data_IF_896387416168
#
_entry.id   IF_896387416168
#
_cell.length_a   1.000
_cell.length_b   1.000
_cell.length_c   1.000
_cell.angle_alpha   90.00
_cell.angle_beta   90.00
_cell.angle_gamma   90.00
#
_symmetry.space_group_name_H-M   'P 1'
#
loop_
_entity.id
_entity.type
_entity.pdbx_description
1 polymer ?
#
# COMPACT_ATOMS: atom_id res chain seq x y z
N UNK A 1 28.12 -7.69 18.82
CA UNK A 1 26.85 -8.04 18.78
C UNK A 1 26.50 -7.51 17.38
N UNK A 2 26.79 -8.54 15.85
CA UNK A 2 26.47 -7.29 14.44
C UNK A 2 25.19 -8.51 14.00
N UNK A 3 24.56 -8.27 13.89
CA UNK A 3 23.02 -8.81 13.03
C UNK A 3 23.60 -9.05 11.80
N UNK A 4 24.05 -10.01 10.93
CA UNK A 4 24.60 -9.92 9.69
C UNK A 4 23.72 -10.96 8.94
N UNK A 5 22.13 -11.03 9.34
CA UNK A 5 21.39 -12.38 8.12
C UNK A 5 20.95 -11.00 6.93
N UNK A 6 21.83 -10.67 5.87
CA UNK A 6 21.63 -10.30 4.67
C UNK A 6 21.29 -11.85 3.59
N UNK A 7 19.83 -11.85 3.71
CA UNK A 7 19.28 -12.74 2.37
C UNK A 7 18.99 -11.67 1.22
N UNK A 8 19.48 -12.30 -0.02
CA UNK A 8 19.62 -11.67 -1.15
C UNK A 8 18.01 -12.33 -2.25
N UNK A 9 17.20 -11.82 -2.57
CA UNK A 9 16.13 -12.10 -3.78
C UNK A 9 17.12 -12.00 -5.06
N UNK A 10 16.81 -12.92 -6.17
CA UNK A 10 17.34 -12.92 -7.42
C UNK A 10 15.74 -13.09 -8.51
N UNK A 11 15.01 -12.07 -9.27
CA UNK A 11 14.39 -12.35 -9.78
C UNK A 11 14.42 -13.55 -10.98
N UNK A 12 13.89 -14.08 -11.05
CA UNK A 12 13.54 -15.47 -12.33
C UNK A 12 12.91 -15.27 -13.12
N UNK A 13 11.49 -14.42 -13.22
CA UNK A 13 10.82 -13.98 -14.64
C UNK A 13 10.44 -12.76 -14.82
N UNK A 14 10.36 -12.60 -16.13
CA UNK A 14 10.40 -11.08 -16.33
C UNK A 14 9.08 -10.81 -17.49
N UNK A 15 8.19 -11.90 -17.65
CA UNK A 15 6.87 -11.50 -18.27
C UNK A 15 5.62 -11.68 -17.28
N UNK A 16 4.85 -10.78 -16.88
CA UNK A 16 3.71 -10.45 -16.14
C UNK A 16 3.29 -9.29 -16.80
N UNK A 17 2.34 -9.62 -17.68
CA UNK A 17 1.36 -8.63 -18.25
C UNK A 17 0.11 -8.02 -17.46
N UNK A 18 0.10 -7.04 -17.06
CA UNK A 18 -0.96 -6.42 -15.90
C UNK A 18 -1.80 -5.84 -16.66
N UNK A 19 -3.35 -6.13 -15.49
CA UNK A 19 -4.42 -5.24 -16.30
C UNK A 19 -4.77 -4.24 -15.60
N UNK A 20 -4.95 -2.95 -17.28
CA UNK A 20 -5.54 -1.37 -17.17
C UNK A 20 -6.69 -1.55 -16.01
N UNK A 21 -6.50 -0.66 -15.29
CA UNK A 21 -6.61 -0.18 -14.03
C UNK A 21 -8.72 0.66 -14.87
N UNK A 22 -9.89 0.72 -14.29
CA UNK A 22 -10.89 0.62 -14.30
C UNK A 22 -11.16 2.09 -13.85
N UNK A 23 -11.56 2.80 -14.49
CA UNK A 23 -12.11 4.07 -14.47
C UNK A 23 -13.43 4.01 -13.45
N UNK A 24 -12.80 5.01 -12.27
CA UNK A 24 -14.51 5.70 -11.03
C UNK A 24 -14.40 6.76 -11.51
N UNK A 25 -15.61 6.44 -12.14
CA UNK A 25 -16.49 8.28 -12.28
C UNK A 25 -17.07 8.78 -11.13
N UNK A 26 -16.64 10.24 -11.03
CA UNK A 26 -16.66 11.20 -9.83
C UNK A 26 -18.20 11.71 -10.26
N UNK A 27 -19.09 11.74 -9.84
CA UNK A 27 -20.41 12.52 -10.01
C UNK A 27 -20.60 13.87 -8.83
N UNK A 28 -20.82 14.85 -9.70
CA UNK A 28 -20.52 15.99 -8.80
C UNK A 28 -22.28 16.14 -8.20
N UNK A 29 -22.55 16.06 -7.09
CA UNK A 29 -23.85 16.08 -6.71
C UNK A 29 -23.53 17.56 -5.76
N UNK A 30 -23.70 18.60 -5.82
CA UNK A 30 -23.64 19.63 -4.62
C UNK A 30 -25.50 19.61 -4.53
N UNK A 31 -25.47 20.10 -3.18
CA UNK A 31 -27.07 20.89 -2.36
C UNK A 31 -26.61 20.98 -1.23
N UNK A 32 -27.04 22.44 -1.55
CA UNK A 32 -26.92 23.96 0.01
C UNK A 32 -27.71 22.82 1.04
N UNK A 33 -27.57 23.23 2.29
CA UNK A 33 -28.25 22.79 3.29
C UNK A 33 -29.14 24.20 3.81
N UNK A 34 -30.69 24.03 4.31
CA UNK A 34 -31.45 24.73 4.73
C UNK A 34 -31.45 24.75 6.44
N UNK A 35 -31.10 26.43 6.50
CA UNK A 35 -30.89 26.62 8.17
C UNK A 35 -32.02 26.91 9.13
N UNK A 36 -32.46 26.05 10.01
CA UNK A 36 -33.62 26.13 10.62
C UNK A 36 -33.44 25.78 11.99
N UNK A 37 -32.58 26.90 12.61
CA UNK A 37 -32.96 26.90 14.40
C UNK A 37 -34.02 26.24 14.92
N UNK A 38 -33.76 25.19 15.73
CA UNK A 38 -35.43 24.96 16.88
C UNK A 38 -35.08 23.39 17.53
N UNK A 39 -34.40 24.25 18.56
CA UNK A 39 -34.90 24.14 19.94
C UNK A 39 -34.64 22.15 20.30
N UNK A 40 -33.68 21.92 21.24
CA UNK A 40 -33.60 21.25 22.38
C UNK A 40 -34.99 19.71 22.16
N UNK A 41 -34.32 18.78 22.16
CA UNK A 41 -34.55 17.61 21.49
C UNK A 41 -33.51 16.53 22.16
N UNK A 42 -33.88 16.50 23.52
CA UNK A 42 -32.64 15.67 24.37
C UNK A 42 -33.36 14.11 23.57
N UNK A 43 -32.47 13.03 23.31
CA UNK A 43 -33.07 11.64 22.70
C UNK A 43 -33.55 11.40 23.78
N UNK A 44 -34.74 10.20 23.40
CA UNK A 44 -35.25 9.47 24.37
C UNK A 44 -34.74 8.21 24.73
N UNK A 45 -34.57 8.34 26.64
CA UNK A 45 -33.82 7.24 26.97
C UNK A 45 -34.26 6.12 26.99
N UNK A 46 -33.82 5.04 26.24
CA UNK A 46 -33.89 3.57 26.68
C UNK A 46 -34.43 2.61 25.74
N UNK A 47 -34.55 2.86 24.48
CA UNK A 47 -35.31 1.56 23.91
C UNK A 47 -33.92 0.92 24.08
N UNK A 48 -33.74 -1.11 23.89
CA UNK A 48 -33.19 -1.52 23.04
C UNK A 48 -32.78 -1.64 21.90
N UNK A 49 -31.87 -0.53 21.46
CA UNK A 49 -31.76 -0.65 20.08
C UNK A 49 -30.82 -1.73 19.23
N UNK A 50 -31.26 -2.58 18.10
CA UNK A 50 -31.01 -3.79 17.65
C UNK A 50 -28.95 -3.03 17.98
N UNK A 51 -28.02 -3.92 18.48
CA UNK A 51 -26.73 -4.55 18.58
C UNK A 51 -26.28 -3.48 16.94
N UNK A 52 -25.36 -2.42 17.07
CA UNK A 52 -24.91 -2.01 15.94
C UNK A 52 -23.85 -2.99 15.30
N UNK A 53 -24.07 -3.55 13.65
CA UNK A 53 -23.45 -4.15 13.29
C UNK A 53 -21.65 -3.35 12.78
N UNK A 54 -20.73 -4.08 13.35
CA UNK A 54 -19.49 -3.47 13.46
C UNK A 54 -18.78 -3.67 12.22
N UNK A 55 -18.47 -2.07 11.43
CA UNK A 55 -17.49 -2.06 10.35
C UNK A 55 -15.83 -2.23 10.29
N UNK A 56 -15.71 -3.33 10.36
CA UNK A 56 -14.01 -3.91 10.40
C UNK A 56 -13.03 -3.21 9.39
N UNK A 57 -13.79 -2.41 7.85
CA UNK A 57 -13.09 -1.51 7.35
C UNK A 57 -12.90 -0.46 7.76
N UNK A 58 -13.82 0.32 8.45
CA UNK A 58 -13.13 1.84 9.28
C UNK A 58 -12.38 1.82 10.61
N UNK A 59 -12.36 0.63 11.16
CA UNK A 59 -11.60 0.77 12.03
C UNK A 59 -9.76 1.18 12.13
N UNK A 60 -9.66 1.87 12.82
CA UNK A 60 -8.06 2.87 12.73
C UNK A 60 -6.98 1.76 12.73
N UNK A 61 -7.04 0.87 12.98
CA UNK A 61 -5.93 -0.36 12.81
C UNK A 61 -5.84 -0.91 11.42
N UNK A 62 -7.56 -1.27 10.90
CA UNK A 62 -7.65 -1.97 9.14
C UNK A 62 -7.15 -0.61 8.50
N UNK A 63 -8.02 0.25 8.53
CA UNK A 63 -7.46 1.27 7.73
C UNK A 63 -6.23 1.66 7.21
N UNK A 64 -5.24 1.92 8.50
CA UNK A 64 -3.68 1.81 8.89
C UNK A 64 -3.10 0.33 7.81
N UNK A 65 -3.66 -0.45 8.18
CA UNK A 65 -3.19 -1.87 7.78
C UNK A 65 -3.02 -1.49 6.07
N UNK A 66 -4.39 -1.16 5.38
CA UNK A 66 -4.94 -1.31 4.02
C UNK A 66 -3.93 -0.13 3.73
N UNK A 67 -3.88 1.03 3.83
CA UNK A 67 -2.51 2.57 3.88
C UNK A 67 -1.34 1.82 3.22
N UNK A 68 -1.00 1.01 4.69
CA UNK A 68 0.28 0.77 4.86
C UNK A 68 0.76 -0.21 3.74
N UNK A 69 -0.37 -1.19 3.55
CA UNK A 69 0.17 -2.39 1.98
C UNK A 69 0.00 -1.84 0.83
N UNK A 70 -0.78 -0.50 0.89
CA UNK A 70 -0.66 0.05 -0.87
C UNK A 70 0.21 1.12 -0.49
N UNK A 71 0.89 1.51 0.17
CA UNK A 71 2.32 2.24 -0.31
C UNK A 71 1.48 3.27 0.13
N UNK A 72 0.80 4.14 0.62
CA UNK A 72 -0.17 5.46 0.71
C UNK A 72 0.18 5.90 1.77
N UNK A 73 0.33 7.34 1.70
CA UNK A 73 0.20 7.84 3.35
C UNK A 73 -0.84 7.58 4.65
N UNK A 74 -0.14 7.43 5.57
CA UNK A 74 -0.66 6.96 6.93
C UNK A 74 -0.51 7.41 7.82
N UNK A 75 -1.56 8.01 8.79
CA UNK A 75 -1.33 8.00 10.60
C UNK A 75 -0.54 7.06 11.49
N UNK A 76 0.60 7.19 11.79
CA UNK A 76 0.87 5.97 12.80
C UNK A 76 -0.11 5.62 13.91
N UNK A 77 -0.09 5.14 14.98
CA UNK A 77 -0.50 4.80 16.29
C UNK A 77 -0.22 5.87 16.92
N UNK A 78 0.85 7.04 16.75
CA UNK A 78 1.62 8.19 17.91
C UNK A 78 1.51 9.45 17.10
N UNK A 79 -0.02 9.77 15.97
CA UNK A 79 -0.28 10.84 15.51
C UNK A 79 0.73 11.16 14.29
N UNK A 80 1.91 10.52 14.09
CA UNK A 80 2.57 11.13 12.91
C UNK A 80 1.99 10.73 11.50
N UNK A 81 2.30 11.51 10.84
CA UNK A 81 2.24 11.29 9.33
C UNK A 81 3.49 10.13 8.40
N UNK A 82 2.83 9.49 7.94
CA UNK A 82 3.90 8.40 7.01
C UNK A 82 4.00 8.67 5.79
N UNK A 83 4.74 9.38 4.79
CA UNK A 83 4.47 9.68 3.76
C UNK A 83 4.19 8.35 2.42
N UNK A 84 4.05 8.40 1.79
CA UNK A 84 3.61 7.64 0.40
C UNK A 84 4.99 6.95 -0.13
N UNK A 85 4.95 5.42 -0.07
CA UNK A 85 6.13 5.04 -0.95
C UNK A 85 6.29 5.67 -1.63
N UNK A 86 7.77 5.94 -2.58
CA UNK A 86 8.19 6.57 -3.79
C UNK A 86 9.37 5.51 -4.39
N UNK A 87 9.35 5.60 -5.65
CA UNK A 87 10.59 5.03 -6.33
C UNK A 87 11.82 6.16 -5.52
N UNK A 88 12.51 5.05 -5.49
CA UNK A 88 13.94 5.45 -4.59
C UNK A 88 15.11 4.88 -5.16
N UNK A 89 16.31 5.62 -5.34
CA UNK A 89 17.39 4.93 -6.26
C UNK A 89 18.28 5.01 -4.60
N UNK A 90 18.62 3.90 -4.24
CA UNK A 90 18.98 3.90 -2.87
C UNK A 90 20.73 3.72 -3.10
N UNK A 91 20.88 3.35 -4.46
CA UNK A 91 22.42 3.32 -4.97
C UNK A 91 22.79 4.55 -6.05
N UNK A 92 24.04 4.12 -6.29
CA UNK A 92 24.29 5.11 -7.72
C UNK A 92 23.86 3.64 -9.05
N UNK A 93 22.57 3.48 -8.77
CA UNK A 93 22.78 3.05 -10.13
C UNK A 93 22.46 3.17 -11.69
N UNK A 94 22.72 4.22 -11.62
CA UNK A 94 22.85 4.88 -13.33
C UNK A 94 24.76 4.82 -13.27
N UNK A 95 25.72 5.01 -12.38
CA UNK A 95 27.09 5.19 -12.31
C UNK A 95 27.67 3.55 -11.90
N UNK A 96 27.26 2.94 -11.13
CA UNK A 96 28.37 2.03 -10.78
C UNK A 96 27.23 0.78 -9.93
N UNK A 97 26.13 0.69 -11.15
CA UNK A 97 25.44 -0.55 -10.66
C UNK A 97 25.77 -1.88 -11.44
N UNK A 98 26.29 -2.99 -10.46
CA UNK A 98 26.88 -4.26 -11.01
C UNK A 98 25.45 -4.83 -11.69
N UNK A 99 24.38 -4.62 -11.57
CA UNK A 99 23.29 -5.17 -12.00
C UNK A 99 22.82 -4.51 -13.35
N UNK A 100 23.50 -3.25 -13.55
CA UNK A 100 23.01 -2.59 -14.53
C UNK A 100 21.02 -2.02 -14.43
N UNK A 101 20.79 -1.73 -13.35
CA UNK A 101 19.22 -1.91 -13.49
C UNK A 101 18.73 -0.46 -13.84
N UNK A 102 19.79 0.49 -14.36
CA UNK A 102 19.05 1.76 -15.13
C UNK A 102 19.24 1.65 -16.82
N UNK A 103 20.02 0.30 -17.23
CA UNK A 103 20.33 0.03 -18.51
C UNK A 103 19.45 -0.75 -18.84
N UNK A 104 18.70 -1.91 -17.79
CA UNK A 104 17.89 -2.58 -18.56
C UNK A 104 16.55 -2.72 -18.12
N UNK A 105 16.14 -1.79 -17.15
CA UNK A 105 14.79 -1.09 -17.10
C UNK A 105 14.83 -0.32 -17.05
N UNK A 106 13.87 0.83 -18.13
CA UNK A 106 13.01 1.74 -17.99
C UNK A 106 12.37 2.90 -17.40
N UNK A 107 12.45 4.00 -17.17
CA UNK A 107 11.78 4.44 -16.07
C UNK A 107 10.51 4.32 -15.82
N UNK A 108 9.89 4.05 -17.31
CA UNK A 108 8.34 4.00 -17.13
C UNK A 108 8.11 2.41 -16.74
N UNK A 109 8.55 1.59 -16.60
CA UNK A 109 8.41 0.27 -16.47
C UNK A 109 9.19 0.35 -15.11
N UNK A 110 9.66 0.96 -14.49
CA UNK A 110 9.94 1.07 -13.18
C UNK A 110 8.53 1.45 -12.61
N UNK A 111 7.67 2.77 -13.09
CA UNK A 111 6.29 3.14 -12.34
C UNK A 111 5.50 1.80 -12.52
N UNK A 112 5.70 1.35 -13.60
CA UNK A 112 4.59 0.01 -14.09
C UNK A 112 4.67 -0.88 -12.86
N UNK A 113 6.01 -1.58 -12.30
CA UNK A 113 6.26 -2.38 -11.42
C UNK A 113 5.68 -1.68 -9.96
N UNK A 114 6.39 -0.21 -9.92
CA UNK A 114 6.25 0.00 -8.39
C UNK A 114 4.85 0.11 -8.42
N UNK A 115 3.79 0.54 -9.54
CA UNK A 115 2.18 0.78 -9.17
C UNK A 115 1.42 -0.96 -8.98
N UNK A 116 1.82 -1.53 -9.63
CA UNK A 116 1.69 -3.13 -9.87
C UNK A 116 2.13 -3.35 -8.20
N UNK A 117 2.95 -3.74 -8.11
CA UNK A 117 3.56 -4.02 -6.79
C UNK A 117 2.68 -3.66 -5.42
N UNK A 118 2.39 -2.09 -5.23
CA UNK A 118 1.86 -1.51 -4.26
C UNK A 118 0.32 -1.68 -4.47
N UNK A 119 -0.06 -1.56 -5.64
CA UNK A 119 -1.54 -2.23 -5.94
C UNK A 119 -2.23 -3.42 -5.26
N UNK A 120 -0.61 -4.40 -5.24
CA UNK A 120 -1.21 -5.65 -4.64
C UNK A 120 -1.60 -5.67 -3.51
N UNK A 121 -2.45 -6.73 -2.87
CA UNK A 121 -2.62 -7.29 -1.51
C UNK A 121 -1.28 -8.18 -0.64
N UNK A 122 -1.09 -8.12 0.29
CA UNK A 122 0.08 -9.01 1.02
C UNK A 122 0.15 -10.32 0.40
N UNK A 123 -0.99 -11.18 -0.06
CA UNK A 123 -1.07 -12.18 -0.02
C UNK A 123 -0.44 -12.73 -1.21
N UNK A 124 -0.98 -11.36 -2.77
CA UNK A 124 -0.15 -11.87 -3.63
C UNK A 124 0.92 -11.34 -3.97
N UNK A 125 1.83 -10.50 -2.82
CA UNK A 125 2.70 -10.30 -3.44
C UNK A 125 3.93 -11.20 -2.67
N UNK A 126 3.59 -11.83 -1.75
CA UNK A 126 4.08 -13.14 -1.14
C UNK A 126 4.29 -14.24 -2.11
N UNK A 127 2.88 -14.40 -2.73
CA UNK A 127 2.79 -15.39 -3.83
C UNK A 127 3.86 -14.89 -5.09
N UNK A 128 4.22 -13.62 -5.32
CA UNK A 128 4.74 -12.85 -6.78
C UNK A 128 6.31 -13.31 -6.41
N UNK A 129 6.77 -13.17 -4.54
CA UNK A 129 7.96 -13.19 -4.49
C UNK A 129 8.19 -14.77 -4.63
N UNK A 130 7.56 -15.69 -4.26
CA UNK A 130 7.44 -17.30 -4.15
C UNK A 130 7.97 -17.40 -5.38
N UNK A 131 7.22 -17.04 -6.30
CA UNK A 131 7.12 -17.53 -8.07
C UNK A 131 8.26 -16.92 -8.63
N UNK A 132 8.97 -15.51 -8.01
CA UNK A 132 9.70 -14.99 -9.15
C UNK A 132 11.08 -14.54 -8.38
N UNK A 133 11.15 -15.33 -6.93
CA UNK A 133 12.15 -15.33 -6.05
C UNK A 133 12.92 -16.54 -5.57
N UNK A 134 14.16 -16.77 -5.50
CA UNK A 134 14.65 -18.01 -5.03
C UNK A 134 15.20 -17.10 -3.83
N UNK A 135 15.49 -18.45 -2.56
CA UNK A 135 16.89 -17.79 -1.46
C UNK A 135 17.84 -18.33 -1.52
N UNK A 136 18.75 -17.47 -1.65
CA UNK A 136 19.75 -18.13 -1.62
C UNK A 136 20.89 -18.09 -0.32
N UNK A 137 20.92 -19.32 0.48
CA UNK A 137 21.68 -19.13 2.01
C UNK A 137 23.43 -18.53 1.35
N UNK A 138 23.57 -17.87 2.14
CA UNK A 138 24.97 -17.04 2.39
C UNK A 138 25.71 -18.21 2.36
N UNK A 139 26.99 -19.03 2.26
CA UNK A 139 28.21 -19.70 2.20
C UNK A 139 28.83 -19.08 2.90
N UNK A 140 28.87 -19.56 4.48
CA UNK A 140 30.15 -18.75 5.16
C UNK A 140 30.79 -19.63 4.64
N UNK A 141 32.27 -18.24 4.02
CA UNK A 141 33.59 -18.11 3.92
C UNK A 141 34.49 -18.30 5.55
#
# INVERSE_FOLDING_TARGET
>A
MADENSVYLRVINKNIDYPQQANIMVTPYVSTPPLISDQLRLPPHGGKTRKRKANCYNWKQSKRKRLRQSGKEYINVRGKVIQPRSIKNKKDCKNCCKFKCFEKISEDERKILFNGLWGMSQIEKQHFFSKTTERLDKKRS
#
